data_IF_640247441048
#
_entry.id   IF_640247441048
#
_cell.length_a   1.000
_cell.length_b   1.000
_cell.length_c   1.000
_cell.angle_alpha   90.00
_cell.angle_beta   90.00
_cell.angle_gamma   90.00
#
_symmetry.space_group_name_H-M   'P 1'
#
loop_
_entity.id
_entity.type
_entity.pdbx_description
1 polymer ?
#
# COMPACT_ATOMS: atom_id res chain seq x y z
N UNK A 1 -1.46 -24.56 -49.46
CA UNK A 1 -2.13 -23.39 -48.70
C UNK A 1 -2.51 -23.64 -47.20
N UNK A 2 -2.65 -24.22 -46.48
CA UNK A 2 -3.10 -24.41 -45.17
C UNK A 2 -2.09 -23.92 -44.04
N UNK A 3 -0.37 -23.34 -44.54
CA UNK A 3 0.51 -23.23 -43.39
C UNK A 3 0.49 -21.91 -43.05
N UNK A 4 0.37 -20.58 -43.77
CA UNK A 4 0.25 -19.21 -43.52
C UNK A 4 -1.09 -18.77 -42.49
N UNK A 5 -2.35 -19.48 -42.43
CA UNK A 5 -3.42 -19.13 -41.51
C UNK A 5 -2.87 -19.17 -40.16
N UNK A 6 -2.62 -20.26 -40.00
CA UNK A 6 -2.00 -20.79 -38.65
C UNK A 6 -0.59 -19.51 -37.58
N UNK A 7 0.22 -18.91 -38.78
CA UNK A 7 0.97 -17.36 -38.40
C UNK A 7 0.19 -16.66 -37.58
N UNK A 8 -0.38 -15.67 -38.35
CA UNK A 8 -1.05 -14.91 -38.48
C UNK A 8 -2.50 -15.10 -37.02
N UNK A 9 -2.32 -15.84 -36.41
CA UNK A 9 -3.38 -16.52 -35.12
C UNK A 9 -2.39 -16.25 -34.74
N UNK A 10 -1.37 -17.03 -34.10
CA UNK A 10 0.09 -16.98 -33.53
C UNK A 10 0.42 -16.21 -32.66
N UNK A 11 0.67 -15.40 -33.62
CA UNK A 11 1.01 -13.98 -32.67
C UNK A 11 0.32 -12.93 -31.57
N UNK A 12 -0.80 -12.69 -32.26
CA UNK A 12 -1.57 -12.46 -31.31
C UNK A 12 -1.58 -12.95 -29.92
N UNK A 13 -1.86 -14.50 -29.89
CA UNK A 13 -1.90 -15.43 -29.02
C UNK A 13 -0.44 -15.14 -27.64
N UNK A 14 0.84 -15.62 -28.54
CA UNK A 14 2.10 -15.35 -27.88
C UNK A 14 2.03 -13.83 -27.32
N UNK A 15 1.47 -12.77 -28.61
CA UNK A 15 1.47 -11.64 -27.17
C UNK A 15 1.04 -12.08 -26.19
N UNK A 16 -0.67 -12.14 -26.10
CA UNK A 16 -1.34 -11.90 -24.71
C UNK A 16 -0.85 -12.75 -24.12
N UNK A 17 -0.21 -14.34 -24.28
CA UNK A 17 0.46 -15.20 -23.19
C UNK A 17 1.91 -14.30 -22.40
N UNK A 18 2.39 -14.02 -23.22
CA UNK A 18 3.38 -12.96 -22.14
C UNK A 18 2.98 -12.33 -21.64
N UNK A 19 2.00 -11.63 -22.03
CA UNK A 19 1.45 -10.22 -21.22
C UNK A 19 1.08 -10.52 -19.89
N UNK A 20 0.07 -11.85 -20.04
CA UNK A 20 -0.28 -12.24 -18.72
C UNK A 20 0.73 -13.33 -18.07
N UNK A 21 1.93 -13.51 -18.49
CA UNK A 21 3.26 -13.93 -17.69
C UNK A 21 3.88 -13.15 -16.71
N UNK A 22 3.53 -11.82 -17.56
CA UNK A 22 4.89 -10.57 -16.84
C UNK A 22 3.58 -10.08 -15.98
N UNK A 23 2.59 -10.00 -16.44
CA UNK A 23 1.40 -9.29 -15.10
C UNK A 23 1.47 -10.32 -13.81
N UNK A 24 1.06 -12.18 -13.87
CA UNK A 24 1.23 -12.34 -13.28
C UNK A 24 2.75 -12.60 -12.53
N UNK A 25 3.63 -12.49 -12.97
CA UNK A 25 4.95 -12.14 -12.58
C UNK A 25 4.76 -10.88 -11.12
N UNK A 26 4.19 -9.60 -12.19
CA UNK A 26 4.36 -8.63 -11.26
C UNK A 26 3.81 -8.33 -10.17
N UNK A 27 2.52 -9.35 -10.34
CA UNK A 27 2.03 -9.62 -9.31
C UNK A 27 2.59 -10.41 -7.75
N UNK A 28 2.68 -11.41 -8.31
CA UNK A 28 3.61 -12.22 -7.54
C UNK A 28 4.56 -11.18 -6.49
N UNK A 29 5.42 -10.30 -7.58
CA UNK A 29 6.39 -9.92 -6.98
C UNK A 29 6.31 -8.34 -5.86
N UNK A 30 4.84 -7.72 -6.57
CA UNK A 30 4.19 -7.04 -5.91
C UNK A 30 3.15 -7.49 -3.98
N UNK A 31 2.89 -8.20 -4.52
CA UNK A 31 2.25 -8.95 -3.23
C UNK A 31 3.41 -9.24 -2.43
N UNK A 32 4.40 -9.86 -2.53
CA UNK A 32 5.52 -10.17 -1.86
C UNK A 32 6.22 -9.46 -1.20
N UNK A 33 5.64 -8.04 -1.67
CA UNK A 33 7.33 -6.61 -1.16
C UNK A 33 5.45 -6.00 -0.86
N UNK A 34 4.43 -6.23 -0.87
CA UNK A 34 3.80 -5.00 0.01
C UNK A 34 3.65 -5.50 1.36
N UNK A 35 3.60 -6.63 2.11
CA UNK A 35 3.71 -7.34 3.66
C UNK A 35 5.15 -6.70 3.81
N UNK A 36 5.97 -6.63 3.54
CA UNK A 36 7.14 -6.25 3.81
C UNK A 36 7.21 -5.17 4.03
N UNK A 37 6.95 -3.89 3.03
CA UNK A 37 6.61 -2.31 3.49
C UNK A 37 5.51 -1.50 4.16
N UNK A 38 4.48 -3.06 4.35
CA UNK A 38 3.69 -2.80 5.41
C UNK A 38 4.25 -2.79 6.71
N UNK A 39 4.47 -3.50 6.95
CA UNK A 39 5.42 -3.90 8.30
C UNK A 39 6.72 -2.68 8.88
N UNK A 40 7.57 -2.48 7.90
CA UNK A 40 8.39 -1.04 8.14
C UNK A 40 7.98 -0.10 7.68
N UNK A 41 6.56 -0.12 6.80
CA UNK A 41 6.06 1.44 7.57
C UNK A 41 5.36 1.73 8.49
N UNK A 42 4.87 0.59 9.19
CA UNK A 42 4.20 0.65 10.18
C UNK A 42 5.25 0.62 11.41
N UNK A 43 6.47 0.42 11.53
CA UNK A 43 7.59 0.69 12.35
C UNK A 43 7.85 1.96 12.48
N UNK A 44 8.11 2.65 11.13
CA UNK A 44 8.79 3.91 10.99
C UNK A 44 7.59 4.97 10.96
N UNK A 45 6.41 4.41 10.97
CA UNK A 45 4.86 5.72 11.49
C UNK A 45 5.35 5.46 12.92
N UNK A 46 5.44 4.59 13.63
CA UNK A 46 5.40 3.79 14.66
C UNK A 46 6.28 5.23 15.41
N UNK A 47 7.35 5.00 15.44
CA UNK A 47 8.58 5.51 15.80
C UNK A 47 8.76 6.48 15.90
N UNK A 48 8.35 7.55 14.12
CA UNK A 48 8.19 8.57 14.48
C UNK A 48 6.96 9.37 15.10
N UNK A 49 6.12 9.03 15.23
CA UNK A 49 5.09 9.67 15.46
C UNK A 49 5.17 9.68 17.35
N UNK A 50 5.85 8.65 18.11
CA UNK A 50 5.78 8.69 19.84
C UNK A 50 7.12 9.32 19.42
N UNK A 51 7.82 9.54 18.98
CA UNK A 51 9.35 10.63 19.10
C UNK A 51 8.77 12.17 18.79
N UNK A 52 7.72 12.19 18.16
CA UNK A 52 6.98 13.33 17.95
C UNK A 52 6.47 13.58 19.26
N UNK A 53 5.66 12.85 19.71
CA UNK A 53 4.79 12.71 20.88
C UNK A 53 5.87 13.00 22.32
N UNK A 54 6.42 12.23 22.53
CA UNK A 54 7.80 12.48 23.35
C UNK A 54 8.63 13.75 23.48
N UNK A 55 8.58 15.17 22.10
CA UNK A 55 9.15 15.92 22.07
C UNK A 55 8.06 17.05 22.74
N UNK A 56 6.76 16.67 22.37
CA UNK A 56 5.02 17.39 22.36
C UNK A 56 5.44 17.62 24.18
N UNK A 57 5.28 16.23 24.74
CA UNK A 57 4.96 16.02 25.81
C UNK A 57 6.18 16.01 27.16
N UNK A 58 7.02 16.36 26.96
CA UNK A 58 8.53 16.64 27.62
C UNK A 58 8.07 17.13 28.17
N UNK A 59 8.23 19.14 28.18
CA UNK A 59 8.01 20.31 28.99
C UNK A 59 6.68 19.99 29.80
N UNK A 60 5.50 19.95 29.18
CA UNK A 60 4.01 20.07 30.12
C UNK A 60 4.26 18.86 30.95
N UNK A 61 5.34 17.72 31.27
CA UNK A 61 5.09 16.24 31.63
C UNK A 61 5.95 17.01 33.32
N UNK A 62 7.25 17.80 33.05
CA UNK A 62 7.83 17.73 34.05
C UNK A 62 7.07 19.22 34.91
N UNK A 63 6.60 19.82 33.94
CA UNK A 63 5.44 21.36 34.61
C UNK A 63 4.33 20.89 35.40
N UNK A 64 3.96 19.73 35.02
CA UNK A 64 2.78 18.87 35.38
C UNK A 64 1.48 19.26 34.87
N UNK A 65 1.62 20.12 33.62
CA UNK A 65 0.48 20.44 32.79
C UNK A 65 -0.37 19.67 32.49
N UNK A 66 -1.20 18.75 32.97
CA UNK A 66 -1.71 17.29 32.02
C UNK A 66 -2.73 18.04 31.23
N UNK A 67 -3.15 18.99 31.11
CA UNK A 67 -3.87 20.11 30.25
C UNK A 67 -3.12 19.93 29.09
N UNK A 68 -1.85 20.46 28.95
CA UNK A 68 -1.44 20.58 27.38
C UNK A 68 -1.35 19.08 27.09
N UNK A 69 -0.82 17.91 28.09
CA UNK A 69 -0.56 16.66 27.97
C UNK A 69 -1.77 16.10 27.30
N UNK A 70 -3.24 16.22 27.35
CA UNK A 70 -4.01 16.15 26.67
C UNK A 70 -4.56 16.22 25.83
N UNK A 71 -4.11 17.82 25.25
CA UNK A 71 -4.35 18.27 24.20
C UNK A 71 -2.86 17.72 23.34
N UNK A 72 -2.08 17.61 23.48
CA UNK A 72 -0.83 16.96 22.55
C UNK A 72 -1.75 15.50 22.21
N UNK A 73 -1.89 14.70 23.26
CA UNK A 73 -2.46 13.04 23.09
C UNK A 73 -3.78 13.26 22.13
N UNK A 74 -4.71 13.94 22.19
CA UNK A 74 -6.18 14.23 21.57
C UNK A 74 -5.34 14.63 19.63
N UNK A 75 -4.59 15.36 19.48
CA UNK A 75 -4.21 15.75 18.47
C UNK A 75 -3.56 14.59 17.90
N UNK A 76 -2.94 13.92 18.35
CA UNK A 76 -1.95 12.61 17.71
C UNK A 76 -3.09 11.43 17.54
N UNK A 77 -3.90 11.27 18.51
CA UNK A 77 -5.04 10.28 18.02
C UNK A 77 -6.12 10.97 17.15
N UNK A 78 -5.77 12.06 16.89
CA UNK A 78 -6.95 12.67 15.31
C UNK A 78 -6.52 11.78 14.12
N UNK A 79 -4.91 11.48 13.90
CA UNK A 79 -5.14 10.40 12.88
C UNK A 79 -5.60 9.39 12.94
N UNK A 80 -6.39 8.19 11.94
CA UNK A 80 -7.16 7.19 12.25
C UNK A 80 -6.24 5.98 11.95
N UNK A 81 -5.08 6.14 12.06
CA UNK A 81 -4.30 4.80 12.39
C UNK A 81 -3.81 4.55 13.79
N UNK A 82 -3.78 5.59 14.79
CA UNK A 82 -4.00 6.00 16.35
C UNK A 82 -4.89 5.16 16.78
N UNK A 83 -4.89 4.38 17.60
CA UNK A 83 -6.07 3.81 18.23
C UNK A 83 -6.29 4.77 20.05
N UNK A 84 -4.80 4.12 20.28
CA UNK A 84 -4.80 4.92 21.88
C UNK A 84 -3.56 5.35 22.28
N UNK A 85 -3.64 6.71 22.80
CA UNK A 85 -2.04 7.46 23.22
C UNK A 85 -2.17 7.87 24.81
N UNK A 86 -1.69 7.17 25.76
CA UNK A 86 -1.42 7.65 27.01
C UNK A 86 0.16 8.20 27.40
N UNK A 87 0.31 8.91 28.85
CA UNK A 87 1.38 9.24 28.99
C UNK A 87 1.11 8.83 30.71
N UNK A 88 2.55 8.23 30.82
CA UNK A 88 2.82 7.88 32.06
C UNK A 88 3.50 8.33 32.95
N UNK A 89 3.98 8.65 34.43
CA UNK A 89 4.36 9.58 35.29
C UNK A 89 5.62 8.44 35.72
N UNK A 90 6.92 9.19 36.27
CA UNK A 90 7.73 7.98 36.90
C UNK A 90 7.19 6.77 37.68
N UNK A 91 6.57 7.01 38.40
CA UNK A 91 5.19 6.27 39.47
C UNK A 91 4.67 5.14 38.86
N UNK A 92 4.70 5.45 37.23
CA UNK A 92 3.84 4.07 36.59
C UNK A 92 2.52 5.42 36.42
N UNK A 93 1.83 6.14 37.16
CA UNK A 93 0.46 6.45 37.65
C UNK A 93 0.17 7.24 35.96
N UNK A 94 -1.02 7.35 35.61
CA UNK A 94 -1.68 7.71 34.33
C UNK A 94 -1.22 8.71 34.97
N UNK A 95 -0.98 9.80 33.81
CA UNK A 95 -0.87 11.45 33.87
C UNK A 95 -2.39 11.58 32.89
N UNK A 96 -2.36 11.69 31.32
CA UNK A 96 -3.16 11.90 30.53
C UNK A 96 -3.57 10.31 29.87
N UNK A 97 -4.49 10.41 28.93
CA UNK A 97 -5.15 9.27 27.81
C UNK A 97 -6.00 9.77 27.10
N UNK A 98 -5.93 9.45 25.84
CA UNK A 98 -7.21 9.84 24.44
C UNK A 98 -6.91 8.12 23.48
N UNK A 99 -8.40 8.10 23.67
CA UNK A 99 -8.45 6.34 23.13
C UNK A 99 -9.69 6.71 22.42
N UNK A 100 -9.91 5.99 21.36
CA UNK A 100 -10.81 6.29 20.23
C UNK A 100 -11.50 5.07 20.33
N UNK A 101 -13.01 4.25 20.13
CA UNK A 101 -13.45 3.21 20.15
C UNK A 101 -12.53 2.73 19.28
N UNK A 102 -12.48 0.97 19.78
CA UNK A 102 -11.58 0.28 18.66
C UNK A 102 -12.40 -0.36 17.75
N UNK A 103 -12.15 -0.25 16.29
CA UNK A 103 -12.90 -1.08 15.68
C UNK A 103 -12.87 -3.04 15.93
N UNK A 104 -14.17 -3.11 15.79
CA UNK A 104 -14.49 -4.81 16.12
C UNK A 104 -13.00 -5.68 15.41
N UNK A 105 -12.65 -5.24 14.33
CA UNK A 105 -11.56 -6.06 13.70
C UNK A 105 -9.78 -5.41 13.51
N UNK A 106 -9.58 -4.02 14.55
CA UNK A 106 -8.83 -3.45 14.86
C UNK A 106 -7.43 -4.42 15.51
N UNK A 107 -5.96 -4.67 14.46
CA UNK A 107 -5.15 -5.06 15.39
C UNK A 107 -4.22 -3.91 15.61
N UNK A 108 -4.13 -4.12 17.42
CA UNK A 108 -3.46 -2.84 17.70
C UNK A 108 -1.80 -3.56 17.87
N UNK A 109 -1.10 -2.66 17.67
CA UNK A 109 0.85 -2.49 17.83
C UNK A 109 0.80 -1.61 18.77
N UNK A 110 1.66 -2.23 20.20
CA UNK A 110 1.80 -0.71 20.59
C UNK A 110 3.78 -0.50 20.75
N UNK A 111 3.63 0.57 20.83
CA UNK A 111 5.04 1.36 20.78
C UNK A 111 5.49 2.01 22.20
N UNK A 112 6.42 2.18 22.98
CA UNK A 112 6.20 2.94 24.07
C UNK A 112 8.15 2.88 23.73
N UNK A 113 7.92 4.68 24.58
CA UNK A 113 9.23 5.17 24.82
C UNK A 113 9.21 6.04 25.99
N UNK A 114 10.40 5.92 26.88
CA UNK A 114 10.40 6.65 27.68
C UNK A 114 10.87 8.57 27.53
N UNK A 115 10.66 8.58 28.67
CA UNK A 115 10.57 10.60 28.48
C UNK A 115 11.59 10.60 29.59
N UNK A 116 12.98 11.52 28.85
CA UNK A 116 13.90 12.07 29.91
C UNK A 116 14.33 13.33 29.61
N UNK A 117 14.69 13.77 30.74
CA UNK A 117 15.20 15.52 30.51
C UNK A 117 16.84 15.37 31.19
N UNK A 118 17.68 15.98 30.60
CA UNK A 118 19.02 16.36 31.00
C UNK A 118 19.39 14.77 31.92
N UNK A 119 18.98 13.55 31.35
CA UNK A 119 19.33 11.86 31.89
C UNK A 119 18.54 11.91 33.20
N UNK A 120 17.53 12.43 33.52
CA UNK A 120 16.51 12.25 34.61
C UNK A 120 15.49 11.35 33.90
N UNK A 121 14.95 10.59 34.06
CA UNK A 121 13.64 9.91 33.54
C UNK A 121 12.50 10.52 34.13
N UNK A 122 11.40 11.32 33.49
CA UNK A 122 10.45 12.15 33.62
C UNK A 122 8.58 11.28 34.01
N UNK A 123 8.93 9.77 33.15
CA UNK A 123 7.77 9.02 32.74
C UNK A 123 8.01 8.23 31.47
N UNK A 124 7.23 7.66 31.03
CA UNK A 124 6.68 7.03 29.68
C UNK A 124 5.76 7.14 28.82
N UNK A 125 5.58 7.13 27.11
CA UNK A 125 4.60 7.71 26.84
C UNK A 125 4.61 6.24 25.52
N UNK A 126 3.32 5.33 25.61
CA UNK A 126 2.63 4.56 25.14
C UNK A 126 1.75 4.96 23.89
N UNK A 127 1.85 4.21 22.82
CA UNK A 127 0.78 4.72 21.60
C UNK A 127 0.62 3.35 21.06
N UNK A 128 -0.64 3.28 20.52
CA UNK A 128 -1.37 2.36 20.11
C UNK A 128 -1.67 2.24 18.61
N UNK A 129 -1.31 1.86 17.61
CA UNK A 129 -1.33 1.85 16.27
C UNK A 129 -2.17 0.39 15.18
N UNK A 130 -3.07 0.80 14.39
CA UNK A 130 -4.08 0.20 13.72
C UNK A 130 -3.31 -0.40 12.66
N UNK A 131 -2.46 -1.67 12.75
CA UNK A 131 -2.28 -2.56 11.96
C UNK A 131 -2.99 -2.79 10.38
N UNK A 132 -3.93 -3.15 11.04
CA UNK A 132 -5.13 -3.72 9.81
C UNK A 132 -5.01 -2.58 8.97
N UNK A 133 -5.42 -0.73 9.47
CA UNK A 133 -6.08 0.07 8.91
C UNK A 133 -4.77 0.28 7.74
N UNK A 134 -3.23 0.34 8.41
CA UNK A 134 -2.47 0.41 7.30
C UNK A 134 -2.16 -0.92 5.98
N UNK A 135 -2.69 -1.95 6.30
CA UNK A 135 -2.73 -2.95 5.54
C UNK A 135 -3.75 -3.32 4.43
N UNK A 136 -5.12 -2.66 5.28
CA UNK A 136 -5.87 -2.32 3.96
C UNK A 136 -5.90 -1.21 3.36
N UNK A 137 -5.01 -0.38 3.36
CA UNK A 137 -4.20 1.01 2.76
C UNK A 137 -3.49 0.67 1.69
N UNK A 138 -2.38 0.09 2.07
CA UNK A 138 -1.85 -0.70 1.03
C UNK A 138 -2.41 -2.25 0.10
N UNK A 139 -3.67 -2.86 0.62
CA UNK A 139 -4.59 -4.02 -0.36
C UNK A 139 -5.16 -2.91 -1.32
N UNK A 140 -5.77 -1.59 -0.82
CA UNK A 140 -6.74 -1.04 -2.07
C UNK A 140 -5.68 -0.75 -3.27
N UNK A 141 -4.37 0.23 -2.68
CA UNK A 141 -3.41 0.30 -4.12
C UNK A 141 -3.08 -1.02 -4.97
N UNK A 142 -2.91 -2.22 -4.49
CA UNK A 142 -2.49 -3.45 -5.09
C UNK A 142 -3.61 -3.75 -5.60
N UNK A 143 -5.01 -3.46 -5.41
CA UNK A 143 -5.91 -3.93 -6.12
C UNK A 143 -6.19 -2.78 -7.45
N UNK A 144 -6.50 -1.69 -6.85
CA UNK A 144 -6.29 -0.65 -7.98
C UNK A 144 -5.35 -1.02 -9.40
N UNK A 145 -4.44 -1.10 -9.19
CA UNK A 145 -3.00 -1.79 -10.38
C UNK A 145 -3.57 -3.06 -10.45
N UNK A 146 -4.18 -3.78 -10.02
CA UNK A 146 -4.31 -5.19 -10.92
C UNK A 146 -5.60 -4.85 -11.69
N UNK A 147 -6.63 -3.82 -11.64
CA UNK A 147 -7.67 -3.55 -12.22
C UNK A 147 -6.87 -2.97 -13.57
N UNK A 148 -6.01 -1.68 -12.92
CA UNK A 148 -5.47 -0.84 -14.53
C UNK A 148 -4.83 -1.43 -15.17
N UNK A 149 -4.26 -2.83 -14.54
CA UNK A 149 -2.94 -3.51 -15.68
C UNK A 149 -4.44 -4.54 -16.53
N UNK A 150 -5.14 -5.17 -15.63
CA UNK A 150 -6.49 -5.58 -16.52
C UNK A 150 -6.75 -5.21 -17.27
N UNK A 151 -7.72 -3.88 -17.50
CA UNK A 151 -7.92 -2.94 -18.24
C UNK A 151 -6.91 -2.36 -19.94
N UNK A 152 -5.43 -2.41 -19.07
CA UNK A 152 -4.31 -2.32 -19.93
C UNK A 152 -4.30 -3.52 -21.31
N UNK A 153 -4.40 -4.73 -20.38
CA UNK A 153 -3.91 -6.29 -21.09
C UNK A 153 -5.37 -5.99 -22.12
N UNK A 154 -6.97 -5.79 -21.70
CA UNK A 154 -7.83 -6.04 -23.16
C UNK A 154 -7.78 -5.04 -24.02
N UNK A 155 -7.26 -3.71 -23.70
CA UNK A 155 -6.50 -2.79 -24.76
C UNK A 155 -5.80 -3.11 -25.90
N UNK A 156 -4.85 -3.93 -25.28
CA UNK A 156 -3.60 -4.45 -25.55
C UNK A 156 -3.93 -5.86 -27.02
N UNK A 157 -4.92 -6.64 -25.94
CA UNK A 157 -5.18 -7.66 -26.87
C UNK A 157 -6.59 -7.22 -28.03
N UNK A 158 -7.25 -6.31 -27.52
CA UNK A 158 -8.57 -5.69 -28.83
C UNK A 158 -7.37 -5.05 -29.95
N UNK A 159 -6.30 -3.78 -30.09
CA UNK A 159 -5.53 -3.21 -30.38
C UNK A 159 -5.08 -4.40 -31.36
N UNK A 160 -4.28 -5.59 -30.86
CA UNK A 160 -3.70 -6.97 -31.44
C UNK A 160 -4.69 -7.34 -32.31
N UNK A 161 -5.67 -7.53 -31.68
CA UNK A 161 -6.89 -8.47 -33.02
C UNK A 161 -7.11 -7.26 -33.92
N UNK A 162 -7.27 -6.16 -33.97
CA UNK A 162 -7.40 -5.16 -34.94
C UNK A 162 -6.37 -5.62 -35.88
N UNK A 163 -5.73 -5.15 -35.25
CA UNK A 163 -4.39 -4.94 -36.34
C UNK A 163 -3.78 -6.07 -36.96
N UNK A 164 -4.47 -7.22 -36.60
CA UNK A 164 -4.21 -8.64 -37.14
C UNK A 164 -5.05 -8.73 -38.06
N UNK A 165 -6.26 -8.21 -37.82
CA UNK A 165 -7.78 -8.24 -38.85
C UNK A 165 -7.23 -7.36 -40.06
N UNK A 166 -6.77 -5.98 -39.72
CA UNK A 166 -6.41 -5.49 -40.77
C UNK A 166 -4.85 -6.15 -41.45
N UNK A 167 -3.79 -6.10 -41.29
CA UNK A 167 -3.26 -6.71 -41.91
C UNK A 167 -3.61 -8.17 -43.02
N UNK A 168 -4.60 -8.92 -42.50
CA UNK A 168 -4.41 -9.80 -43.20
C UNK A 168 -5.78 -9.61 -44.47
N UNK A 169 -6.25 -8.51 -43.75
CA UNK A 169 -7.16 -7.55 -44.77
C UNK A 169 -6.22 -7.43 -46.56
N UNK A 170 -5.19 -6.76 -46.31
CA UNK A 170 -4.29 -6.07 -47.33
C UNK A 170 -3.66 -7.31 -47.71
N UNK A 171 -3.32 -8.39 -47.14
CA UNK A 171 -2.72 -9.53 -47.53
C UNK A 171 -3.46 -10.23 -48.76
N UNK A 172 -4.49 -10.08 -48.12
CA UNK A 172 -5.31 -10.84 -49.11
C UNK A 172 -5.32 -10.19 -51.14
N UNK A 173 -5.33 -8.99 -50.61
CA UNK A 173 -5.78 -8.03 -51.82
C UNK A 173 -4.90 -7.51 -53.10
N UNK A 174 -3.35 -7.94 -52.51
CA UNK A 174 -2.24 -8.04 -52.86
C UNK A 174 -1.99 -9.74 -53.32
N UNK A 175 -2.34 -10.41 -52.77
CA UNK A 175 -2.76 -12.27 -53.40
C UNK A 175 -3.55 -12.36 -54.77
N UNK A 176 -4.52 -11.29 -54.20
CA UNK A 176 -5.76 -11.68 -55.66
C UNK A 176 -4.82 -10.28 -56.84
N UNK A 177 -4.12 -9.71 -56.70
CA UNK A 177 -3.41 -8.76 -58.02
C UNK A 177 -2.22 -9.21 -58.71
N UNK A 178 -1.97 -10.97 -58.13
CA UNK A 178 -0.92 -11.52 -58.96
C UNK A 178 -1.67 -12.10 -59.84
N UNK A 179 -1.99 -12.24 -60.76
CA UNK A 179 -2.49 -13.15 -62.09
C UNK A 179 -1.35 -13.77 -62.32
N UNK A 180 -1.58 -15.29 -62.38
CA UNK A 180 -0.72 -16.83 -62.23
C UNK A 180 0.26 -15.94 -63.79
N UNK A 181 1.38 -15.98 -63.55
CA UNK A 181 2.26 -16.48 -64.40
C UNK A 181 2.46 -17.96 -64.72
N UNK A 182 1.19 -18.32 -66.00
CA UNK A 182 1.88 -19.53 -66.68
C UNK A 182 3.21 -19.98 -67.25
#
# INVERSE_FOLDING_TARGET
MHRQYSLAKKIPVLALSACLILGLFGWLLLSSHASRLSQESLQEKGDLTINQLVELVRSPLFNGDSISIQVALQNVTEDQIILDASVYDIGGQLVAQSKKPYPENSKAVSFSRNIALQDTQAGKVLISVDSLAIQQRYSQVVSNWLLLWAVFTLLCGYGCFRFAEQLSRRLRLLTNRLPGSS
#
